data_IF_734153865757
#
_entry.id   IF_734153865757
#
_cell.length_a   1.000
_cell.length_b   1.000
_cell.length_c   1.000
_cell.angle_alpha   90.00
_cell.angle_beta   90.00
_cell.angle_gamma   90.00
#
_symmetry.space_group_name_H-M   'P 1'
#
loop_
_entity.id
_entity.type
_entity.pdbx_description
1 polymer ?
#
# COMPACT_ATOMS: atom_id res chain seq x y z
N UNK A 1 72.07 -10.87 -14.83
CA UNK A 1 71.11 -11.54 -13.45
C UNK A 1 70.02 -10.87 -14.02
N UNK A 2 69.15 -12.26 -13.83
CA UNK A 2 67.96 -12.81 -13.79
C UNK A 2 67.37 -12.79 -12.54
N UNK A 3 66.47 -11.93 -12.20
CA UNK A 3 65.72 -12.22 -10.58
C UNK A 3 64.59 -13.59 -10.96
N UNK A 4 64.66 -14.42 -10.78
CA UNK A 4 63.75 -15.70 -10.48
C UNK A 4 62.63 -15.43 -9.46
N UNK A 5 61.75 -14.49 -9.58
CA UNK A 5 60.56 -14.26 -8.77
C UNK A 5 59.63 -15.38 -8.58
N UNK A 6 59.53 -16.58 -8.10
CA UNK A 6 58.41 -17.58 -8.00
C UNK A 6 56.84 -16.85 -8.12
N UNK A 7 55.97 -17.46 -9.28
CA UNK A 7 54.69 -17.28 -9.13
C UNK A 7 53.51 -17.40 -7.90
N UNK A 8 53.08 -16.75 -7.58
CA UNK A 8 52.40 -16.57 -6.42
C UNK A 8 51.17 -17.43 -6.41
N UNK A 9 51.01 -18.11 -5.20
CA UNK A 9 50.16 -19.16 -5.00
C UNK A 9 48.67 -19.02 -5.45
N UNK A 10 47.68 -20.33 -6.37
CA UNK A 10 46.26 -20.13 -6.68
C UNK A 10 45.32 -19.69 -4.89
N UNK A 11 44.19 -18.75 -5.56
CA UNK A 11 43.60 -18.49 -3.99
C UNK A 11 42.85 -20.12 -3.79
N UNK A 12 42.76 -20.07 -2.49
CA UNK A 12 42.23 -20.87 -1.69
C UNK A 12 40.38 -20.96 -2.21
N UNK A 13 39.80 -21.88 -2.77
CA UNK A 13 38.56 -21.71 -3.04
C UNK A 13 37.90 -22.67 -4.46
N UNK A 14 38.44 -23.68 -4.52
CA UNK A 14 37.59 -23.99 -6.34
C UNK A 14 37.54 -25.47 -5.84
N UNK A 15 37.90 -25.84 -4.84
CA UNK A 15 37.49 -27.33 -4.42
C UNK A 15 36.28 -27.63 -3.30
N UNK A 16 35.62 -26.68 -3.13
CA UNK A 16 34.32 -26.83 -2.20
C UNK A 16 33.36 -26.92 -3.28
N UNK A 17 33.18 -26.27 -4.30
CA UNK A 17 32.24 -26.12 -5.48
C UNK A 17 31.58 -27.78 -6.03
N UNK A 18 32.77 -28.52 -6.26
CA UNK A 18 32.16 -29.60 -6.58
C UNK A 18 31.58 -30.90 -5.93
N UNK A 19 31.71 -30.48 -4.87
CA UNK A 19 31.35 -31.43 -3.94
C UNK A 19 29.87 -31.07 -3.28
N UNK A 20 29.32 -29.69 -3.40
CA UNK A 20 28.40 -29.49 -2.63
C UNK A 20 26.92 -29.58 -4.14
N UNK A 21 27.70 -29.67 -5.37
CA UNK A 21 26.52 -29.55 -6.39
C UNK A 21 26.41 -31.46 -6.51
N UNK A 22 27.24 -32.55 -6.32
CA UNK A 22 26.76 -33.83 -6.21
C UNK A 22 26.12 -34.29 -4.92
N UNK A 23 25.94 -33.63 -3.88
CA UNK A 23 24.83 -33.95 -2.62
C UNK A 23 23.65 -33.40 -2.69
N UNK A 24 23.78 -32.14 -3.68
CA UNK A 24 22.11 -31.67 -4.37
C UNK A 24 21.84 -32.07 -5.34
N UNK A 25 22.03 -33.08 -6.19
CA UNK A 25 22.14 -33.59 -7.09
C UNK A 25 21.28 -35.18 -7.03
N UNK A 26 21.95 -35.55 -5.69
CA UNK A 26 21.48 -36.49 -5.05
C UNK A 26 20.15 -36.93 -3.91
N UNK A 27 20.08 -35.26 -3.57
CA UNK A 27 18.60 -34.76 -2.52
C UNK A 27 17.80 -34.77 -3.89
N UNK A 28 17.93 -34.49 -4.92
CA UNK A 28 16.81 -34.07 -5.76
C UNK A 28 15.93 -35.01 -6.42
N UNK A 29 16.83 -36.54 -6.49
CA UNK A 29 16.78 -37.60 -7.61
C UNK A 29 15.76 -38.49 -6.26
N UNK A 30 15.93 -37.75 -4.38
CA UNK A 30 15.44 -39.05 -3.67
C UNK A 30 13.59 -38.49 -3.68
N UNK A 31 13.56 -37.05 -3.51
CA UNK A 31 12.05 -36.38 -3.20
C UNK A 31 11.46 -36.64 -4.35
N UNK A 32 11.81 -37.09 -5.61
CA UNK A 32 10.70 -37.34 -6.62
C UNK A 32 9.90 -39.00 -6.68
N UNK A 33 11.55 -39.79 -6.42
CA UNK A 33 10.43 -41.56 -6.05
C UNK A 33 9.60 -41.57 -4.65
N UNK A 34 9.67 -40.36 -3.75
CA UNK A 34 8.47 -40.24 -2.39
C UNK A 34 7.64 -39.43 -2.71
N UNK A 35 7.15 -38.44 -3.84
CA UNK A 35 6.21 -37.89 -4.14
C UNK A 35 5.60 -38.92 -5.08
N UNK A 36 5.78 -39.68 -5.78
CA UNK A 36 5.11 -40.50 -6.36
C UNK A 36 4.36 -41.42 -5.78
N UNK A 37 4.89 -42.35 -4.94
CA UNK A 37 4.34 -43.57 -3.74
C UNK A 37 3.78 -42.46 -2.99
N UNK A 38 3.42 -40.94 -2.66
CA UNK A 38 2.64 -40.85 -2.47
C UNK A 38 0.98 -40.38 -2.86
N UNK A 39 1.77 -40.05 -4.06
CA UNK A 39 0.30 -40.18 -4.80
C UNK A 39 -0.87 -41.31 -5.21
N UNK A 40 -0.09 -41.98 -5.15
CA UNK A 40 -1.01 -43.89 -5.82
C UNK A 40 -1.54 -44.29 -4.00
N UNK A 41 -0.96 -43.89 -2.48
CA UNK A 41 -1.48 -43.50 -1.86
C UNK A 41 -2.50 -43.33 -1.37
N UNK A 42 -2.85 -42.23 -2.04
CA UNK A 42 -3.50 -40.90 -2.02
C UNK A 42 -4.85 -41.09 -2.84
N UNK A 43 -4.68 -41.90 -3.55
CA UNK A 43 -5.73 -42.29 -5.14
C UNK A 43 -6.58 -43.25 -4.45
N UNK A 44 -5.59 -44.65 -3.62
CA UNK A 44 -6.12 -45.72 -3.22
C UNK A 44 -7.57 -45.59 -1.96
N UNK A 45 -6.78 -44.21 -1.01
CA UNK A 45 -7.99 -43.99 0.35
C UNK A 45 -9.63 -42.99 -0.36
N UNK A 46 -9.25 -42.75 -1.61
CA UNK A 46 -10.40 -41.93 -2.00
C UNK A 46 -11.34 -42.87 -2.70
N UNK A 47 -11.09 -43.88 -3.10
CA UNK A 47 -11.70 -45.36 -4.05
C UNK A 47 -12.62 -46.04 -2.39
N UNK A 48 -11.84 -45.78 -1.11
CA UNK A 48 -12.45 -46.28 0.31
C UNK A 48 -13.62 -45.33 0.69
N UNK A 49 -13.53 -44.07 -0.06
CA UNK A 49 -14.76 -43.71 1.04
C UNK A 49 -15.96 -43.23 0.02
N UNK A 50 -16.02 -43.75 -0.91
CA UNK A 50 -17.34 -43.94 -1.93
C UNK A 50 -18.60 -45.07 -1.64
N UNK A 51 -17.75 -46.02 -0.64
CA UNK A 51 -18.67 -46.86 -0.02
C UNK A 51 -18.97 -47.03 0.79
N UNK A 52 -19.22 -45.83 1.71
CA UNK A 52 -19.85 -45.64 3.15
C UNK A 52 -20.62 -44.48 3.31
N UNK A 53 -21.65 -44.14 2.47
CA UNK A 53 -22.44 -43.04 2.64
C UNK A 53 -23.70 -43.10 2.11
N UNK A 54 -24.59 -44.31 2.19
CA UNK A 54 -26.24 -44.44 2.32
C UNK A 54 -26.83 -44.48 3.76
N UNK A 55 -26.96 -42.81 4.38
CA UNK A 55 -27.80 -43.02 4.93
C UNK A 55 -28.48 -41.60 5.49
N UNK A 56 -29.34 -41.58 5.34
CA UNK A 56 -30.30 -39.96 5.68
C UNK A 56 -30.63 -38.62 5.71
N UNK A 57 -30.80 -38.06 4.51
CA UNK A 57 -30.62 -36.96 4.21
C UNK A 57 -31.98 -36.06 5.43
N UNK A 58 -31.81 -35.34 6.36
CA UNK A 58 -32.57 -34.25 7.00
C UNK A 58 -33.10 -33.43 6.31
N UNK A 59 -34.61 -33.63 5.82
CA UNK A 59 -35.67 -32.98 5.03
C UNK A 59 -35.29 -31.58 6.10
N UNK A 60 -35.01 -30.83 5.28
CA UNK A 60 -34.44 -29.16 5.38
C UNK A 60 -35.78 -28.63 4.95
N UNK A 61 -37.01 -28.31 5.65
CA UNK A 61 -38.14 -27.41 5.16
C UNK A 61 -37.75 -26.33 4.87
N UNK A 62 -37.47 -26.14 3.11
CA UNK A 62 -37.06 -24.96 2.58
C UNK A 62 -38.02 -24.13 2.29
N UNK A 63 -39.67 -24.22 2.56
CA UNK A 63 -40.73 -23.15 2.75
C UNK A 63 -40.36 -22.25 4.04
N UNK A 64 -39.62 -22.99 5.04
CA UNK A 64 -39.91 -21.85 6.34
C UNK A 64 -38.40 -21.04 6.28
N UNK A 65 -37.59 -21.33 6.03
CA UNK A 65 -36.03 -20.82 5.78
C UNK A 65 -36.34 -19.35 4.91
N UNK A 66 -37.04 -19.98 3.60
CA UNK A 66 -37.55 -18.87 2.29
C UNK A 66 -38.62 -18.13 3.03
N UNK A 67 -39.54 -17.95 3.90
CA UNK A 67 -40.36 -16.70 4.54
C UNK A 67 -39.57 -15.79 5.66
N UNK A 68 -38.67 -16.28 6.04
CA UNK A 68 -37.86 -15.79 7.23
C UNK A 68 -36.63 -15.31 6.98
N UNK A 69 -35.98 -15.44 5.89
CA UNK A 69 -35.43 -14.64 4.95
C UNK A 69 -35.96 -13.19 4.60
N UNK A 70 -37.46 -13.60 3.71
CA UNK A 70 -37.88 -12.51 2.94
C UNK A 70 -38.59 -11.59 4.10
N UNK A 71 -39.09 -11.90 5.11
CA UNK A 71 -39.66 -11.01 6.15
C UNK A 71 -38.21 -10.40 7.06
N UNK A 72 -36.49 -10.30 6.98
CA UNK A 72 -35.64 -9.87 7.52
C UNK A 72 -35.50 -9.10 6.27
N UNK A 73 -35.70 -9.33 5.26
CA UNK A 73 -35.24 -8.55 3.56
C UNK A 73 -36.28 -6.91 3.79
N UNK A 74 -37.23 -7.36 4.08
CA UNK A 74 -38.45 -6.21 3.99
C UNK A 74 -38.62 -5.61 5.37
N UNK A 75 -37.44 -6.21 6.26
CA UNK A 75 -37.92 -4.99 7.78
C UNK A 75 -36.12 -4.37 7.36
N UNK A 76 -35.51 -4.56 6.22
CA UNK A 76 -34.31 -4.12 6.51
C UNK A 76 -34.40 -2.59 4.93
N UNK A 77 -35.62 -2.75 3.94
CA UNK A 77 -36.23 -1.71 3.39
C UNK A 77 -37.29 -1.20 3.88
N UNK A 78 -38.17 -1.03 4.99
CA UNK A 78 -39.05 -0.28 5.82
C UNK A 78 -38.26 0.60 5.98
N UNK A 79 -37.32 1.41 5.99
CA UNK A 79 -36.66 2.55 6.56
C UNK A 79 -36.02 3.81 5.53
N UNK A 80 -36.09 3.80 4.94
CA UNK A 80 -35.51 4.48 3.49
C UNK A 80 -36.46 5.26 2.91
N UNK A 81 -37.45 5.73 3.22
CA UNK A 81 -37.98 7.01 2.69
C UNK A 81 -37.86 8.47 3.43
N UNK A 82 -36.93 9.18 3.23
CA UNK A 82 -36.73 10.26 3.83
C UNK A 82 -35.12 10.72 3.89
N UNK A 83 -34.21 10.61 3.08
CA UNK A 83 -33.19 11.36 3.11
C UNK A 83 -32.56 12.05 1.51
N UNK A 84 -32.64 13.01 1.39
CA UNK A 84 -31.82 14.04 0.58
C UNK A 84 -30.55 13.44 0.32
N UNK A 85 -30.20 13.55 -1.20
CA UNK A 85 -28.78 13.36 -1.83
C UNK A 85 -28.04 14.03 -1.32
N UNK A 86 -27.62 13.91 0.13
CA UNK A 86 -26.06 14.64 0.38
C UNK A 86 -24.89 13.87 -0.20
N UNK A 87 -24.58 14.67 -1.03
CA UNK A 87 -22.80 14.50 -1.64
C UNK A 87 -22.16 14.16 -0.56
N UNK A 88 -21.53 12.62 -0.66
CA UNK A 88 -20.87 12.24 0.22
C UNK A 88 -19.53 12.64 -0.01
N UNK A 89 -19.14 13.90 1.21
CA UNK A 89 -17.89 14.83 0.96
C UNK A 89 -16.85 13.07 1.59
N UNK A 90 -16.26 12.98 0.55
CA UNK A 90 -15.12 11.89 0.56
C UNK A 90 -14.37 12.41 2.38
N UNK A 91 -14.81 11.08 3.12
CA UNK A 91 -14.32 11.28 4.88
C UNK A 91 -12.59 11.68 4.53
N UNK A 92 -12.06 13.23 4.57
CA UNK A 92 -10.61 13.18 5.30
C UNK A 92 -10.06 12.04 6.15
N UNK A 93 -8.93 11.65 6.35
CA UNK A 93 -8.72 10.88 7.44
C UNK A 93 -8.31 12.11 8.32
N UNK A 94 -9.57 11.38 9.53
CA UNK A 94 -10.12 12.04 11.07
C UNK A 94 -8.18 12.32 11.74
N UNK A 95 -7.12 13.42 11.68
CA UNK A 95 -6.52 13.58 12.32
C UNK A 95 -6.93 13.95 14.10
N UNK A 96 -6.47 12.95 14.99
CA UNK A 96 -6.60 12.65 16.14
C UNK A 96 -6.79 14.44 17.01
N UNK A 97 -7.30 14.71 17.90
CA UNK A 97 -6.81 16.02 18.62
C UNK A 97 -6.02 16.59 19.02
N UNK A 98 -4.92 15.92 18.96
CA UNK A 98 -3.30 16.41 19.13
C UNK A 98 -2.98 16.60 18.00
N UNK A 99 -3.12 16.12 17.08
CA UNK A 99 -1.92 15.77 15.70
C UNK A 99 -1.78 17.57 15.36
N UNK A 100 -0.67 18.04 15.18
CA UNK A 100 -0.75 19.51 14.83
C UNK A 100 -0.01 19.45 13.12
N UNK A 101 -1.08 18.14 12.75
CA UNK A 101 -0.77 18.22 10.95
C UNK A 101 -1.83 18.43 10.01
N UNK A 102 -1.46 19.12 9.08
CA UNK A 102 -2.94 19.72 8.54
C UNK A 102 -2.72 18.67 6.87
N UNK A 103 -4.13 19.01 5.98
CA UNK A 103 -4.18 18.70 4.31
C UNK A 103 -2.92 19.52 3.62
N UNK A 104 -2.11 18.13 3.29
CA UNK A 104 -1.10 18.41 2.41
C UNK A 104 -1.48 20.56 1.39
N UNK A 105 -2.49 19.97 1.02
CA UNK A 105 -2.59 21.31 -0.05
C UNK A 105 -2.81 22.61 0.83
N UNK A 106 -3.68 22.82 2.20
CA UNK A 106 -3.56 23.52 2.87
C UNK A 106 -2.03 24.31 3.42
N UNK A 107 -0.81 23.17 3.65
CA UNK A 107 0.24 23.93 4.19
C UNK A 107 0.82 24.09 2.77
N UNK A 108 0.68 23.91 1.90
CA UNK A 108 1.72 24.25 0.21
C UNK A 108 0.59 25.87 -0.19
N UNK A 109 -0.17 26.01 0.20
CA UNK A 109 -1.07 27.21 0.39
C UNK A 109 -0.26 28.28 1.19
N UNK A 110 0.57 27.79 2.25
CA UNK A 110 1.37 28.94 3.19
C UNK A 110 2.34 29.23 2.86
N UNK A 111 2.95 30.72 2.64
CA UNK A 111 4.12 30.88 2.00
C UNK A 111 5.79 30.50 3.41
N UNK A 112 6.76 30.12 2.68
CA UNK A 112 7.57 29.98 3.48
C UNK A 112 8.11 28.25 3.13
N UNK A 113 9.17 28.02 3.58
CA UNK A 113 10.37 26.63 2.86
C UNK A 113 9.18 25.98 4.12
N UNK A 114 9.24 24.69 3.99
CA UNK A 114 8.66 23.47 4.53
C UNK A 114 9.94 22.22 4.98
N UNK A 115 9.14 21.51 6.09
CA UNK A 115 10.11 20.30 6.28
C UNK A 115 9.06 19.42 5.75
N UNK A 116 9.25 19.00 4.84
CA UNK A 116 8.63 17.73 4.29
C UNK A 116 9.22 16.33 4.92
N UNK A 117 7.60 15.62 4.92
CA UNK A 117 7.96 14.31 5.90
C UNK A 117 6.98 13.22 5.13
N UNK A 118 7.76 12.45 4.53
CA UNK A 118 7.14 11.25 3.60
C UNK A 118 7.36 9.57 4.02
N UNK A 119 5.93 9.33 4.66
CA UNK A 119 5.50 7.48 4.22
C UNK A 119 5.39 6.89 3.03
N UNK A 120 6.78 6.22 2.34
CA UNK A 120 6.20 5.47 1.10
C UNK A 120 6.45 4.18 1.33
N UNK A 121 5.57 3.41 0.56
CA UNK A 121 5.78 1.68 0.66
C UNK A 121 5.61 1.54 -0.74
N UNK A 122 6.40 0.55 -1.22
CA UNK A 122 6.41 -0.32 -2.21
C UNK A 122 5.78 -1.70 -2.55
N UNK A 123 4.33 -2.09 -2.73
CA UNK A 123 3.82 -3.31 -2.60
C UNK A 123 4.67 -3.75 -3.89
N UNK A 124 5.24 -5.25 -3.60
CA UNK A 124 5.09 -6.04 -4.48
C UNK A 124 4.96 -7.92 -4.10
N UNK A 125 3.90 -7.63 -5.57
CA UNK A 125 2.87 -8.84 -5.02
C UNK A 125 2.76 -10.10 -6.66
N UNK A 126 2.77 -11.48 -6.21
CA UNK A 126 3.08 -12.37 -7.01
C UNK A 126 1.59 -12.84 -6.56
N UNK A 127 0.54 -12.89 -7.39
CA UNK A 127 -0.74 -13.65 -7.26
C UNK A 127 -1.19 -14.73 -7.93
N UNK A 128 -2.12 -15.72 -7.68
CA UNK A 128 -2.79 -16.62 -8.58
C UNK A 128 -3.69 -16.12 -9.56
N UNK A 129 -4.09 -16.35 -10.57
CA UNK A 129 -5.16 -16.06 -11.65
C UNK A 129 -6.48 -15.49 -10.75
N UNK A 130 -6.58 -16.41 -9.76
CA UNK A 130 -7.75 -16.38 -8.86
C UNK A 130 -7.92 -15.17 -8.21
N UNK A 131 -6.55 -14.46 -8.11
CA UNK A 131 -6.86 -13.04 -7.06
C UNK A 131 -6.00 -13.33 -5.92
N UNK A 132 -5.70 -14.97 -5.67
CA UNK A 132 -4.76 -15.12 -3.98
C UNK A 132 -3.62 -15.02 -4.08
N UNK A 133 -3.60 -14.64 -2.96
CA UNK A 133 -1.90 -13.97 -2.78
C UNK A 133 -0.88 -15.01 -3.03
N UNK A 134 0.43 -15.13 -3.46
CA UNK A 134 1.25 -16.23 -3.17
C UNK A 134 2.13 -15.69 -2.88
N UNK A 135 2.73 -14.53 -3.00
CA UNK A 135 3.99 -13.80 -2.59
C UNK A 135 3.73 -12.52 -2.40
N UNK A 136 3.81 -11.83 -1.30
CA UNK A 136 3.77 -10.25 -1.07
C UNK A 136 5.50 -9.76 -0.65
N UNK A 137 5.79 -8.35 -0.86
CA UNK A 137 6.86 -7.90 0.17
C UNK A 137 6.30 -6.42 0.11
N UNK A 138 6.29 -5.98 1.28
CA UNK A 138 6.20 -4.17 1.41
C UNK A 138 7.54 -3.78 1.54
N UNK A 139 8.38 -2.87 1.11
CA UNK A 139 9.67 -2.36 0.97
C UNK A 139 8.38 -0.86 1.60
N UNK A 140 9.42 -0.09 2.88
CA UNK A 140 9.35 1.19 3.32
C UNK A 140 9.93 1.99 3.39
N UNK A 141 9.45 3.35 3.38
CA UNK A 141 10.63 4.28 3.46
C UNK A 141 9.88 5.56 4.00
N UNK A 142 10.92 5.77 5.58
CA UNK A 142 10.42 7.37 5.84
C UNK A 142 11.15 8.36 5.56
N UNK A 143 10.67 9.51 4.63
CA UNK A 143 12.12 10.28 3.85
C UNK A 143 11.64 11.43 4.77
N UNK A 144 12.48 12.56 5.41
CA UNK A 144 12.27 13.44 5.71
C UNK A 144 13.74 14.29 5.19
N UNK A 145 12.95 15.60 4.51
CA UNK A 145 13.39 16.72 3.61
C UNK A 145 12.90 18.07 3.95
N UNK A 146 14.33 18.82 4.84
CA UNK A 146 14.30 20.37 4.48
C UNK A 146 14.45 21.11 3.12
N UNK A 147 13.60 22.12 2.91
CA UNK A 147 13.40 22.51 1.67
C UNK A 147 14.04 23.89 2.04
N UNK A 148 14.32 23.89 3.17
CA UNK A 148 15.30 25.55 3.01
C UNK A 148 16.62 25.61 2.64
N UNK A 149 16.65 26.67 1.75
CA UNK A 149 18.08 26.90 1.61
C UNK A 149 19.09 27.51 2.26
N UNK A 150 18.26 27.84 3.51
CA UNK A 150 19.26 28.59 4.04
C UNK A 150 19.46 28.48 5.83
N UNK A 151 18.10 27.95 6.58
CA UNK A 151 18.00 27.14 8.03
C UNK A 151 17.70 25.73 7.73
N UNK A 152 18.23 25.39 9.09
CA UNK A 152 18.09 24.07 9.27
C UNK A 152 17.10 23.93 10.23
N UNK A 153 16.88 22.59 10.19
CA UNK A 153 15.79 21.93 11.17
C UNK A 153 16.42 20.94 12.28
N UNK A 154 16.01 20.96 13.34
CA UNK A 154 16.69 20.28 14.59
C UNK A 154 15.39 19.61 15.65
N UNK A 155 15.78 18.77 16.14
CA UNK A 155 14.42 17.67 17.04
C UNK A 155 13.67 17.51 16.56
N UNK A 156 13.73 16.82 15.47
CA UNK A 156 12.55 16.59 14.68
C UNK A 156 12.13 15.11 15.37
N UNK A 157 11.09 15.09 15.83
CA UNK A 157 10.45 14.20 16.40
C UNK A 157 9.44 13.51 15.33
N UNK A 158 9.14 12.47 15.02
CA UNK A 158 7.96 11.62 13.93
C UNK A 158 7.35 10.94 14.61
N UNK A 159 5.94 11.30 15.53
CA UNK A 159 4.96 10.13 15.95
C UNK A 159 4.65 9.55 14.86
N UNK A 160 4.36 7.84 14.65
CA UNK A 160 3.34 7.31 13.77
C UNK A 160 2.45 6.32 14.62
N UNK A 161 1.93 6.13 14.07
CA UNK A 161 0.29 5.33 14.59
C UNK A 161 0.15 3.86 13.53
N UNK A 162 -0.42 2.76 14.15
CA UNK A 162 -0.53 1.61 13.65
C UNK A 162 1.17 0.88 13.22
N UNK A 163 2.15 1.04 13.92
CA UNK A 163 3.08 0.36 12.83
C UNK A 163 3.49 -1.13 13.75
N UNK A 164 2.13 -1.27 14.10
CA UNK A 164 2.13 -3.16 14.96
C UNK A 164 2.69 -4.14 13.55
N UNK A 165 2.26 -3.42 12.00
CA UNK A 165 2.82 -4.31 10.69
C UNK A 165 4.36 -3.71 10.14
N UNK A 166 4.86 -3.22 10.63
CA UNK A 166 6.31 -2.63 10.48
C UNK A 166 7.15 -3.28 11.44
N UNK A 167 8.73 -3.07 10.88
CA UNK A 167 9.89 -3.15 11.85
C UNK A 167 10.21 -1.55 12.46
N UNK A 168 9.56 -0.71 12.49
CA UNK A 168 9.87 0.27 12.70
C UNK A 168 10.24 0.61 14.45
N UNK A 169 9.48 -0.29 15.25
CA UNK A 169 9.71 -0.24 16.67
C UNK A 169 8.76 1.12 16.97
N UNK A 170 8.83 1.05 18.25
CA UNK A 170 7.95 2.00 19.24
C UNK A 170 7.40 2.79 18.70
N UNK A 171 7.47 3.66 17.43
CA UNK A 171 6.29 4.28 16.85
C UNK A 171 6.88 6.05 16.74
N UNK A 172 7.90 6.02 17.54
CA UNK A 172 8.74 7.30 17.57
C UNK A 172 10.23 7.49 17.02
N UNK A 173 10.24 8.09 15.94
CA UNK A 173 11.64 8.25 15.24
C UNK A 173 12.01 9.75 15.71
N UNK A 174 13.37 9.97 15.90
CA UNK A 174 14.07 11.35 16.42
C UNK A 174 15.40 11.25 15.10
N UNK A 175 15.18 12.28 14.33
CA UNK A 175 16.32 13.18 14.03
C UNK A 175 16.80 14.28 14.56
N UNK A 176 18.04 14.08 14.58
CA UNK A 176 18.80 15.08 15.61
C UNK A 176 18.62 16.28 14.91
N UNK A 177 19.17 16.78 13.64
CA UNK A 177 19.11 17.25 12.20
C UNK A 177 18.94 17.39 11.42
N UNK A 178 18.30 18.17 10.74
CA UNK A 178 18.73 18.47 8.91
C UNK A 178 18.93 19.69 8.50
N UNK A 179 20.22 19.69 8.01
CA UNK A 179 21.03 21.26 7.50
C UNK A 179 19.57 21.51 6.26
N UNK A 180 20.19 22.83 5.74
CA UNK A 180 19.76 23.37 4.48
C UNK A 180 20.01 22.10 3.70
N UNK A 181 18.55 21.90 2.53
CA UNK A 181 18.11 21.10 1.57
C UNK A 181 18.78 19.61 1.83
N UNK A 182 18.66 19.65 2.75
CA UNK A 182 19.28 17.83 3.34
C UNK A 182 18.12 17.12 3.17
N UNK A 183 18.22 15.84 2.66
CA UNK A 183 17.46 14.63 3.34
C UNK A 183 18.03 13.63 3.67
N UNK A 184 17.22 12.97 4.26
CA UNK A 184 17.23 11.61 5.07
C UNK A 184 16.56 10.82 4.77
N UNK A 185 16.50 9.43 4.49
CA UNK A 185 15.83 7.93 4.45
C UNK A 185 16.13 7.07 5.52
N UNK A 186 14.83 6.60 6.05
CA UNK A 186 14.78 5.73 6.96
C UNK A 186 13.97 3.93 6.43
N UNK A 187 14.77 3.48 5.56
CA UNK A 187 14.16 2.07 5.43
C UNK A 187 13.33 1.26 6.22
N UNK A 188 12.73 0.80 5.68
CA UNK A 188 11.77 -0.28 6.90
C UNK A 188 11.07 -0.80 6.06
N UNK A 189 10.69 -2.63 6.55
CA UNK A 189 10.00 -4.00 6.33
C UNK A 189 8.67 -3.49 6.88
N UNK A 190 7.36 -3.85 5.85
CA UNK A 190 5.94 -3.97 6.15
C UNK A 190 5.74 -5.04 5.65
N UNK A 191 4.26 -5.33 6.47
CA UNK A 191 3.32 -6.55 6.06
C UNK A 191 2.00 -5.79 6.09
N UNK A 192 0.89 -6.19 5.37
CA UNK A 192 -0.16 -5.72 5.39
C UNK A 192 -1.44 -5.90 4.41
N UNK A 193 -2.30 -6.17 4.54
CA UNK A 193 -3.37 -6.25 3.46
C UNK A 193 -3.30 -5.44 2.39
N UNK A 194 -3.79 -6.30 0.84
CA UNK A 194 -3.24 -5.75 -0.43
C UNK A 194 -4.02 -4.51 -0.85
N UNK A 195 -3.88 -3.61 -1.66
CA UNK A 195 -4.60 -2.73 -2.16
C UNK A 195 -5.60 -2.84 -3.00
N UNK A 196 -4.96 -3.86 -3.90
CA UNK A 196 -5.66 -4.29 -5.39
C UNK A 196 -6.11 -5.44 -5.71
N UNK A 197 -6.77 -5.98 -6.21
CA UNK A 197 -6.97 -7.52 -6.44
C UNK A 197 -6.81 -7.82 -7.97
N UNK A 198 -6.21 -8.14 -9.32
CA UNK A 198 -6.45 -8.61 -10.03
C UNK A 198 -6.51 -10.35 -10.33
N UNK A 199 -7.90 -10.53 -11.17
CA UNK A 199 -8.10 -11.93 -11.28
C UNK A 199 -7.96 -11.82 -13.36
N UNK A 200 -7.78 -12.88 -13.40
CA UNK A 200 -7.51 -13.25 -14.46
C UNK A 200 -8.50 -14.44 -15.29
N UNK A 201 -9.44 -14.70 -15.95
CA UNK A 201 -10.41 -16.10 -16.78
C UNK A 201 -10.30 -15.46 -17.63
N UNK A 202 -10.24 -17.25 -18.08
CA UNK A 202 -9.27 -17.45 -19.37
C UNK A 202 -10.44 -18.71 -20.08
N UNK A 203 -11.64 -18.11 -20.71
CA UNK A 203 -12.61 -19.20 -21.31
C UNK A 203 -11.99 -19.51 -23.01
N UNK A 204 -12.32 -20.97 -22.57
CA UNK A 204 -12.04 -21.60 -24.21
C UNK A 204 -12.82 -21.87 -25.07
N UNK A 205 -14.02 -22.05 -24.58
CA UNK A 205 -15.18 -22.31 -25.02
C UNK A 205 -15.97 -21.28 -24.76
N UNK A 206 -16.00 -19.81 -25.33
CA UNK A 206 -16.97 -18.85 -24.68
C UNK A 206 -18.71 -18.84 -25.51
N UNK A 207 -18.90 -19.85 -26.31
CA UNK A 207 -20.12 -20.26 -26.71
C UNK A 207 -20.51 -21.09 -25.74
N UNK A 208 -20.06 -22.25 -24.53
CA UNK A 208 -20.20 -22.63 -23.90
C UNK A 208 -20.17 -22.48 -22.44
N UNK A 209 -20.41 -21.51 -22.12
CA UNK A 209 -19.73 -21.40 -20.35
C UNK A 209 -19.79 -22.59 -19.63
N UNK A 210 -18.18 -22.68 -19.38
CA UNK A 210 -17.54 -23.55 -18.57
C UNK A 210 -16.54 -23.31 -17.07
N UNK A 211 -16.34 -24.14 -16.37
CA UNK A 211 -15.41 -23.80 -16.02
C UNK A 211 -14.26 -23.41 -16.47
N UNK A 212 -13.45 -22.43 -16.02
CA UNK A 212 -11.69 -22.10 -16.70
C UNK A 212 -10.75 -23.27 -16.96
N UNK A 213 -11.32 -23.98 -18.40
CA UNK A 213 -10.02 -24.32 -18.31
C UNK A 213 -8.76 -24.21 -19.21
N UNK A 214 -8.28 -24.52 -19.51
CA UNK A 214 -6.80 -23.94 -20.17
C UNK A 214 -6.42 -25.31 -20.97
N UNK A 215 -7.89 -25.96 -21.66
CA UNK A 215 -7.45 -26.97 -22.39
C UNK A 215 -8.25 -26.48 -23.68
N UNK A 216 -7.17 -26.80 -24.71
CA UNK A 216 -7.83 -26.78 -25.93
C UNK A 216 -7.40 -27.88 -27.20
N UNK A 217 -8.87 -28.18 -27.75
CA UNK A 217 -8.01 -29.28 -29.06
C UNK A 217 -7.68 -28.68 -30.19
N UNK A 218 -6.07 -29.59 -30.56
CA UNK A 218 -6.07 -28.83 -31.50
C UNK A 218 -6.63 -28.98 -32.90
N UNK A 219 -6.22 -28.12 -33.42
CA UNK A 219 -7.50 -27.60 -34.85
C UNK A 219 -6.08 -26.33 -36.04
N UNK A 220 -6.46 -26.78 -36.70
CA UNK A 220 -5.60 -26.43 -37.92
C UNK A 220 -5.99 -24.70 -37.94
N UNK A 221 -6.99 -24.50 -37.77
CA UNK A 221 -8.32 -23.33 -37.46
C UNK A 221 -7.77 -22.68 -36.05
N UNK A 222 -8.01 -21.20 -36.33
CA UNK A 222 -7.59 -20.12 -35.44
C UNK A 222 -9.10 -20.47 -34.53
N UNK A 223 -9.12 -20.50 -33.27
CA UNK A 223 -10.19 -20.88 -32.33
C UNK A 223 -10.60 -19.59 -31.81
N UNK A 224 -11.47 -18.58 -31.34
CA UNK A 224 -11.76 -17.94 -30.75
C UNK A 224 -12.09 -17.95 -29.03
N UNK A 225 -10.97 -17.47 -27.97
CA UNK A 225 -11.27 -17.61 -26.81
C UNK A 225 -12.12 -15.95 -25.79
N UNK A 226 -12.29 -16.42 -24.96
CA UNK A 226 -12.33 -15.21 -24.03
C UNK A 226 -11.64 -14.98 -22.97
N UNK A 227 -11.08 -13.97 -22.47
CA UNK A 227 -10.38 -13.65 -21.44
C UNK A 227 -10.96 -12.08 -21.28
N UNK A 228 -11.06 -12.22 -19.26
CA UNK A 228 -11.57 -11.72 -18.90
C UNK A 228 -10.51 -10.83 -17.71
N UNK A 229 -10.02 -9.90 -17.71
CA UNK A 229 -9.27 -9.41 -16.59
C UNK A 229 -9.65 -8.01 -15.67
N UNK A 230 -10.24 -8.78 -14.37
CA UNK A 230 -11.38 -7.57 -13.78
C UNK A 230 -9.67 -7.70 -12.78
N UNK A 231 -10.18 -5.71 -12.11
CA UNK A 231 -9.24 -5.07 -11.10
C UNK A 231 -10.64 -4.87 -10.24
N UNK A 232 -9.79 -5.01 -9.10
CA UNK A 232 -10.90 -4.35 -7.67
C UNK A 232 -10.07 -4.06 -6.91
N UNK A 233 -10.87 -2.97 -6.51
CA UNK A 233 -10.06 -2.05 -5.32
C UNK A 233 -10.37 -1.99 -3.88
N UNK A 234 -9.42 -2.90 -2.90
CA UNK A 234 -9.62 -2.80 -1.87
C UNK A 234 -8.82 -2.40 -0.72
N UNK A 235 -8.86 -1.38 -1.28
CA UNK A 235 -7.54 -0.42 -0.03
C UNK A 235 -8.75 0.71 0.82
N UNK A 236 -8.53 1.64 1.36
CA UNK A 236 -9.05 2.10 1.99
C UNK A 236 -9.35 3.52 1.52
N UNK A 237 -8.82 3.98 0.24
CA UNK A 237 -8.93 4.96 -0.79
C UNK A 237 -8.76 4.96 -1.75
N UNK A 238 -9.21 5.57 -2.74
CA UNK A 238 -9.43 5.52 -4.00
C UNK A 238 -7.78 5.50 -4.76
N UNK A 239 -7.48 4.12 -6.00
CA UNK A 239 -6.61 3.86 -6.74
C UNK A 239 -6.18 4.61 -7.85
N UNK A 240 -4.98 5.01 -8.08
CA UNK A 240 -4.77 5.91 -8.86
C UNK A 240 -3.84 5.42 -10.30
N UNK A 241 -3.83 5.91 -11.15
CA UNK A 241 -2.62 5.60 -12.09
C UNK A 241 -2.23 4.00 -12.62
N UNK A 242 -3.55 3.31 -12.23
CA UNK A 242 -3.42 2.42 -12.83
C UNK A 242 -3.02 1.71 -14.04
N UNK A 243 -2.20 0.74 -14.43
CA UNK A 243 -1.73 0.37 -15.52
C UNK A 243 -1.62 -1.08 -15.85
N UNK A 244 -2.74 -1.69 -16.57
CA UNK A 244 -2.88 -3.17 -16.55
C UNK A 244 -1.87 -3.63 -17.99
N UNK A 245 -0.91 -4.64 -18.14
CA UNK A 245 -0.31 -4.79 -19.05
C UNK A 245 -0.36 -6.44 -18.83
N UNK A 246 -0.58 -6.83 -20.32
CA UNK A 246 -0.84 -8.35 -20.57
C UNK A 246 0.29 -9.08 -21.88
N UNK A 247 0.85 -9.87 -21.72
CA UNK A 247 1.78 -10.05 -22.23
C UNK A 247 1.14 -11.04 -23.65
N UNK A 248 1.07 -10.97 -24.86
CA UNK A 248 0.30 -11.60 -26.05
C UNK A 248 1.10 -12.32 -26.78
N UNK A 249 1.24 -13.95 -26.64
CA UNK A 249 1.55 -14.51 -26.80
C UNK A 249 1.48 -15.09 -28.56
N UNK A 250 3.07 -15.57 -29.48
CA UNK A 250 2.96 -15.20 -30.67
C UNK A 250 1.84 -16.38 -31.25
N UNK A 251 1.05 -17.16 -30.86
CA UNK A 251 -0.05 -17.83 -30.87
C UNK A 251 -1.63 -17.28 -30.91
N UNK A 252 -1.52 -15.85 -30.78
CA UNK A 252 -2.72 -14.73 -30.34
C UNK A 252 -2.63 -13.66 -31.10
N UNK A 253 -3.87 -13.39 -31.82
CA UNK A 253 -4.54 -12.63 -32.79
C UNK A 253 -5.09 -11.82 -31.81
N UNK A 254 -4.45 -10.43 -32.00
CA UNK A 254 -5.37 -9.69 -30.81
C UNK A 254 -5.04 -8.23 -31.74
N UNK A 255 -6.24 -7.47 -32.26
CA UNK A 255 -6.56 -6.01 -32.65
C UNK A 255 -6.61 -5.01 -31.55
N UNK A 256 -6.23 -3.68 -31.70
CA UNK A 256 -6.31 -2.51 -30.48
C UNK A 256 -8.18 -2.40 -30.52
N UNK A 257 -8.28 -1.91 -29.45
CA UNK A 257 -9.74 -2.42 -28.55
C UNK A 257 -9.98 -0.78 -28.46
N UNK A 258 -11.27 0.10 -27.97
CA UNK A 258 -11.63 1.46 -27.29
C UNK A 258 -10.96 1.49 -26.03
N UNK A 259 -10.68 0.24 -25.36
CA UNK A 259 -10.18 0.34 -23.86
C UNK A 259 -8.65 0.01 -23.80
N UNK A 260 -7.92 -0.54 -24.65
CA UNK A 260 -6.36 -0.41 -24.75
C UNK A 260 -6.23 -0.41 -25.83
N UNK A 261 -4.52 -0.76 -25.96
CA UNK A 261 -3.81 -0.37 -27.11
C UNK A 261 -3.09 -1.54 -26.86
N UNK A 262 -2.60 -2.37 -28.03
CA UNK A 262 -1.27 -2.60 -28.31
C UNK A 262 -0.17 -2.29 -28.99
N UNK A 263 0.81 -2.90 -27.67
CA UNK A 263 2.47 -2.07 -28.53
C UNK A 263 3.31 -3.45 -27.63
N UNK A 264 4.30 -3.65 -29.22
CA UNK A 264 5.64 -4.77 -28.71
C UNK A 264 4.73 -5.84 -28.19
N UNK A 265 3.70 -6.15 -28.59
CA UNK A 265 3.39 -7.58 -28.10
C UNK A 265 2.61 -7.80 -26.55
N UNK A 266 2.35 -6.36 -25.96
CA UNK A 266 1.71 -6.28 -24.95
C UNK A 266 0.49 -5.57 -24.77
N UNK A 267 -0.38 -6.18 -24.42
CA UNK A 267 -1.67 -5.21 -24.59
C UNK A 267 -2.07 -4.20 -23.05
N UNK A 268 -1.94 -2.74 -23.03
CA UNK A 268 -1.91 -2.21 -22.28
C UNK A 268 -3.09 -1.56 -22.27
N UNK A 269 -4.17 -1.40 -20.58
CA UNK A 269 -4.95 -1.07 -20.49
C UNK A 269 -4.44 0.17 -19.25
N UNK A 270 -4.71 1.34 -19.22
CA UNK A 270 -5.21 2.16 -18.15
C UNK A 270 -6.55 2.61 -17.68
N UNK A 271 -6.32 2.73 -16.40
CA UNK A 271 -7.66 2.78 -15.16
C UNK A 271 -7.26 4.23 -14.79
N UNK A 272 -7.39 5.75 -14.64
CA UNK A 272 -7.17 6.56 -14.37
C UNK A 272 -7.26 6.38 -12.81
N UNK A 273 -8.65 6.36 -12.59
CA UNK A 273 -9.29 5.96 -10.95
C UNK A 273 -10.07 5.10 -10.65
N UNK A 274 -10.01 4.46 -9.60
CA UNK A 274 -10.92 3.28 -9.06
C UNK A 274 -11.21 3.69 -7.53
N UNK A 275 -12.35 3.95 -7.58
CA UNK A 275 -13.22 4.63 -6.20
C UNK A 275 -13.08 2.94 -5.50
N UNK A 276 -13.30 3.49 -3.63
CA UNK A 276 -12.95 2.72 -2.76
C UNK A 276 -14.20 1.24 -2.92
N UNK A 277 -13.88 -0.04 -2.86
CA UNK A 277 -14.58 -1.41 -2.96
C UNK A 277 -15.23 -1.32 -4.68
N UNK A 278 -14.66 -0.20 -5.62
CA UNK A 278 -15.24 -1.19 -7.40
C UNK A 278 -14.32 -1.74 -7.64
N UNK A 279 -15.05 -1.97 -8.54
CA UNK A 279 -14.04 -3.01 -9.50
C UNK A 279 -14.84 -2.60 -11.11
N UNK A 280 -13.29 -2.66 -12.28
CA UNK A 280 -13.60 -3.14 -12.81
C UNK A 280 -12.79 -4.41 -14.08
N UNK A 281 -13.55 -4.32 -15.00
CA UNK A 281 -13.41 -5.66 -16.26
C UNK A 281 -13.31 -5.70 -17.78
N UNK A 282 -12.16 -5.89 -17.90
CA UNK A 282 -11.61 -5.85 -19.22
C UNK A 282 -12.00 -7.09 -19.77
N UNK A 283 -12.87 -7.08 -20.93
CA UNK A 283 -13.04 -8.37 -22.01
C UNK A 283 -12.50 -8.69 -23.04
N UNK A 284 -11.87 -9.41 -23.65
CA UNK A 284 -11.55 -9.71 -25.22
C UNK A 284 -11.49 -11.01 -25.48
N UNK A 285 -11.16 -10.64 -26.77
CA UNK A 285 -11.63 -11.72 -27.86
C UNK A 285 -10.48 -12.19 -28.82
N UNK A 286 -8.94 -13.00 -28.15
CA UNK A 286 -8.11 -13.20 -28.89
C UNK A 286 -8.40 -14.31 -29.84
N UNK A 287 -8.14 -14.42 -31.06
CA UNK A 287 -7.95 -15.79 -32.14
C UNK A 287 -6.45 -16.15 -31.53
N UNK A 288 -6.54 -17.53 -31.06
CA UNK A 288 -5.63 -18.54 -31.01
C UNK A 288 -5.33 -19.69 -32.28
N UNK A 289 -4.54 -19.68 -32.34
CA UNK A 289 -3.92 -20.60 -33.78
C UNK A 289 -2.79 -21.92 -32.97
N UNK A 290 -3.41 -22.83 -32.62
CA UNK A 290 -2.40 -23.87 -32.51
C UNK A 290 -1.63 -24.79 -33.32
N UNK A 291 -0.24 -24.34 -33.61
CA UNK A 291 0.52 -24.93 -34.35
C UNK A 291 1.24 -26.39 -33.68
N UNK A 292 0.87 -26.83 -33.00
CA UNK A 292 1.29 -28.45 -32.30
C UNK A 292 0.75 -28.61 -31.32
N UNK A 293 0.24 -29.75 -31.01
CA UNK A 293 0.19 -30.59 -29.50
C UNK A 293 1.14 -30.05 -28.02
N UNK A 294 1.53 -29.31 -28.56
CA UNK A 294 2.60 -28.68 -27.17
C UNK A 294 2.36 -27.92 -26.46
N UNK A 295 2.21 -27.49 -25.25
CA UNK A 295 2.11 -26.65 -24.26
C UNK A 295 2.81 -25.49 -24.63
N UNK A 296 1.72 -24.35 -24.89
CA UNK A 296 2.22 -22.95 -24.87
C UNK A 296 2.09 -21.84 -23.73
N UNK A 297 2.51 -20.29 -23.47
CA UNK A 297 1.94 -19.85 -22.13
C UNK A 297 0.92 -18.98 -22.96
N UNK A 298 0.05 -19.06 -21.75
CA UNK A 298 -0.96 -18.01 -22.00
C UNK A 298 -1.02 -16.47 -21.92
N UNK A 299 0.15 -15.87 -21.63
CA UNK A 299 0.54 -14.58 -21.35
C UNK A 299 0.72 -14.74 -19.93
N UNK A 300 1.39 -13.63 -19.69
CA UNK A 300 1.59 -13.27 -17.90
C UNK A 300 0.80 -11.65 -18.05
N UNK A 301 -0.01 -11.79 -16.30
CA UNK A 301 -0.60 -9.96 -16.53
C UNK A 301 0.13 -9.54 -15.46
N UNK A 302 0.50 -8.17 -15.43
CA UNK A 302 1.03 -7.18 -14.37
C UNK A 302 0.01 -5.77 -14.53
N UNK A 303 0.60 -5.62 -13.21
CA UNK A 303 -1.09 -4.38 -12.69
C UNK A 303 0.34 -3.60 -11.81
N UNK A 304 -0.01 -1.96 -12.08
CA UNK A 304 0.92 -1.32 -11.07
C UNK A 304 -0.15 -0.26 -11.15
N UNK A 305 -0.36 0.64 -9.31
CA UNK A 305 -1.02 1.31 -8.96
C UNK A 305 -0.25 2.54 -8.34
N UNK A 306 -0.81 3.59 -7.98
CA UNK A 306 -0.53 4.78 -7.20
C UNK A 306 -1.64 4.76 -6.14
N UNK A 307 -1.55 4.78 -4.92
CA UNK A 307 -2.37 5.46 -3.97
C UNK A 307 -1.81 6.33 -2.32
N UNK A 308 -3.06 7.28 -1.96
CA UNK A 308 -2.34 8.14 -0.97
C UNK A 308 -2.89 7.74 0.78
N UNK A 309 -2.37 6.39 0.63
CA UNK A 309 -2.01 5.46 2.06
C UNK A 309 -1.19 4.70 1.93
N UNK A 310 -0.94 3.88 3.29
CA UNK A 310 0.38 3.20 3.45
C UNK A 310 -0.52 1.88 3.24
N UNK A 311 0.15 0.78 2.65
CA UNK A 311 -0.34 -0.63 2.45
C UNK A 311 -0.21 -1.24 4.20
N UNK A 312 0.33 -1.21 4.86
CA UNK A 312 0.96 -1.05 6.00
C UNK A 312 -0.69 -0.44 7.38
N UNK A 313 -1.10 0.24 6.76
CA UNK A 313 -1.73 1.36 7.34
C UNK A 313 -1.32 2.45 8.96
N UNK A 314 -0.03 2.71 8.42
CA UNK A 314 0.67 2.94 9.30
C UNK A 314 0.59 4.59 9.13
N UNK A 315 -0.05 5.33 9.70
CA UNK A 315 0.26 6.91 9.43
C UNK A 315 0.72 8.13 10.96
N UNK A 316 0.76 9.01 10.38
CA UNK A 316 1.60 10.30 11.29
C UNK A 316 0.64 10.23 12.37
N UNK A 317 1.02 10.44 13.52
CA UNK A 317 0.74 11.13 14.23
C UNK A 317 0.57 12.45 14.67
N UNK A 318 2.11 12.61 14.67
CA UNK A 318 2.51 14.31 15.03
C UNK A 318 3.81 14.47 14.46
N UNK A 319 4.04 15.20 13.91
CA UNK A 319 5.63 16.03 14.01
C UNK A 319 6.13 16.86 14.41
N UNK A 320 7.13 17.07 15.52
CA UNK A 320 7.33 17.93 16.15
C UNK A 320 9.07 18.57 15.41
N UNK A 321 9.05 19.72 15.23
CA UNK A 321 10.63 20.09 15.14
C UNK A 321 10.87 21.42 15.46
N UNK A 322 11.95 22.04 15.05
CA UNK A 322 12.50 23.30 15.52
C UNK A 322 12.80 23.67 14.72
N UNK A 323 13.27 25.18 14.58
CA UNK A 323 13.78 26.09 13.78
C UNK A 323 14.02 27.45 14.67
N UNK A 324 14.96 28.41 13.78
CA UNK A 324 15.81 29.54 14.10
C UNK A 324 14.70 30.25 15.32
N UNK A 325 14.55 30.39 16.24
CA UNK A 325 13.23 31.52 16.62
C UNK A 325 13.74 32.50 18.25
N UNK A 326 13.79 33.58 18.30
CA UNK A 326 13.95 34.37 19.52
C UNK A 326 12.53 34.90 20.31
N UNK A 327 12.72 34.29 21.43
CA UNK A 327 11.76 35.00 22.35
C UNK A 327 12.00 35.83 23.33
N UNK A 328 11.25 37.37 23.69
CA UNK A 328 11.57 38.10 24.75
C UNK A 328 10.52 38.39 25.30
N UNK A 329 10.41 39.31 26.37
CA UNK A 329 9.06 39.75 27.17
C UNK A 329 9.55 41.24 27.02
N UNK A 330 8.94 42.26 26.53
CA UNK A 330 8.92 43.63 26.92
C UNK A 330 8.09 44.11 27.95
N UNK A 331 8.93 44.69 28.55
CA UNK A 331 8.15 45.50 29.83
C UNK A 331 7.85 47.14 29.51
N UNK A 332 6.78 47.49 29.37
CA UNK A 332 6.88 48.72 29.17
C UNK A 332 6.40 49.58 30.15
N UNK A 333 6.89 50.59 30.93
CA UNK A 333 6.70 51.29 32.11
C UNK A 333 5.19 52.47 31.47
N UNK A 334 4.54 52.19 32.82
CA UNK A 334 3.24 53.15 32.72
C UNK A 334 3.68 54.45 32.79
N UNK A 335 2.63 55.22 32.72
CA UNK A 335 2.60 56.75 33.44
C UNK A 335 2.84 56.97 34.99
N UNK A 336 2.42 56.22 35.37
CA UNK A 336 3.22 55.05 37.28
C UNK A 336 4.09 54.75 37.39
N UNK A 337 5.71 55.29 37.70
CA UNK A 337 6.72 54.13 38.03
C UNK A 337 6.85 53.05 38.10
N UNK A 338 6.04 53.05 39.27
CA UNK A 338 5.58 51.77 39.82
C UNK A 338 5.07 50.46 38.78
N UNK A 339 4.68 50.64 37.37
CA UNK A 339 3.59 49.61 36.91
C UNK A 339 4.11 49.53 35.48
N UNK A 340 4.76 48.09 35.01
CA UNK A 340 5.12 47.71 33.70
C UNK A 340 3.94 46.87 33.52
N UNK A 341 3.81 47.26 31.98
CA UNK A 341 2.47 46.75 31.24
C UNK A 341 3.65 45.71 30.55
N UNK A 342 3.57 44.06 30.63
CA UNK A 342 4.42 43.04 29.94
C UNK A 342 4.05 42.58 29.02
N UNK A 343 4.40 42.29 27.53
CA UNK A 343 3.88 41.37 26.48
C UNK A 343 5.06 40.24 26.24
N UNK A 344 4.68 39.19 25.87
CA UNK A 344 5.74 37.82 25.40
C UNK A 344 5.48 38.41 24.06
N UNK A 345 7.14 38.51 23.36
CA UNK A 345 6.83 38.75 21.81
C UNK A 345 8.26 37.54 21.56
N UNK A 346 7.31 36.87 20.16
CA UNK A 346 8.17 35.36 19.48
C UNK A 346 8.61 35.96 17.97
N UNK A 347 9.68 36.14 17.65
CA UNK A 347 10.37 36.45 16.82
C UNK A 347 10.82 35.17 15.76
N UNK A 348 9.89 34.76 14.66
CA UNK A 348 10.55 33.66 13.51
C UNK A 348 11.73 34.25 12.87
N UNK A 349 12.80 33.59 13.12
CA UNK A 349 13.64 33.70 12.92
C UNK A 349 14.54 32.96 11.29
N UNK A 350 13.62 32.21 10.90
CA UNK A 350 13.80 31.59 10.03
C UNK A 350 12.53 31.17 8.93
N UNK A 351 13.19 30.82 7.80
CA UNK A 351 12.89 30.82 6.33
C UNK A 351 11.24 29.80 6.64
N UNK A 352 10.91 28.77 7.63
CA UNK A 352 9.73 27.77 7.67
C UNK A 352 8.61 28.67 8.28
N UNK A 353 7.67 28.23 8.46
CA UNK A 353 6.64 28.58 9.18
C UNK A 353 6.50 28.15 10.59
N UNK A 354 6.22 28.63 11.64
CA UNK A 354 6.48 28.39 12.86
C UNK A 354 5.10 28.29 13.58
N UNK A 355 4.85 26.87 14.00
CA UNK A 355 3.36 27.08 15.00
C UNK A 355 3.36 26.71 15.87
N UNK A 356 2.69 28.03 16.41
CA UNK A 356 2.79 28.09 18.15
C UNK A 356 1.59 27.43 18.92
N UNK A 357 2.07 26.85 19.93
CA UNK A 357 1.45 25.76 20.58
C UNK A 357 1.31 26.45 22.17
N UNK A 358 1.89 27.18 22.81
CA UNK A 358 2.18 27.55 23.97
C UNK A 358 3.26 28.39 24.49
N UNK A 359 2.82 29.06 25.34
CA UNK A 359 3.98 29.93 26.05
C UNK A 359 3.71 29.94 27.76
N UNK A 360 4.91 29.84 28.47
CA UNK A 360 4.66 30.31 29.55
C UNK A 360 5.72 31.27 30.23
N UNK A 361 5.86 32.27 31.52
CA UNK A 361 6.53 33.46 31.47
C UNK A 361 6.44 33.64 32.81
N UNK A 362 7.36 33.30 33.29
CA UNK A 362 8.03 33.90 35.06
C UNK A 362 8.84 34.95 35.09
N UNK A 363 8.38 35.56 36.57
CA UNK A 363 9.13 36.21 37.00
C UNK A 363 10.55 35.53 37.88
N UNK A 364 11.70 36.67 37.32
CA UNK A 364 12.62 35.50 38.17
C UNK A 364 12.50 35.71 39.24
N UNK A 365 13.10 34.33 39.84
CA UNK A 365 12.88 34.01 41.65
C UNK A 365 11.32 33.75 42.32
N UNK A 366 10.39 33.46 41.13
CA UNK A 366 8.75 33.38 41.82
C UNK A 366 8.72 31.89 40.98
N UNK A 367 8.01 30.76 41.59
CA UNK A 367 7.48 29.52 41.19
C UNK A 367 6.29 29.61 40.41
N UNK A 368 5.41 30.92 40.54
CA UNK A 368 4.27 30.81 40.10
C UNK A 368 4.36 31.57 38.55
N UNK A 369 3.88 31.32 37.84
CA UNK A 369 3.45 31.27 36.03
C UNK A 369 3.06 32.91 36.41
N UNK A 370 3.97 34.16 35.94
CA UNK A 370 2.91 35.44 35.46
C UNK A 370 2.37 35.24 34.11
N UNK A 371 2.61 34.30 33.40
CA UNK A 371 1.59 34.65 32.14
C UNK A 371 1.51 32.83 31.29
N UNK A 372 0.57 32.44 31.63
CA UNK A 372 0.76 30.80 31.09
C UNK A 372 -0.75 30.96 30.20
N UNK A 373 -0.22 30.06 28.81
CA UNK A 373 -0.90 30.28 27.82
C UNK A 373 -0.73 28.95 27.18
N UNK A 374 -1.90 28.21 27.13
CA UNK A 374 -2.32 27.08 26.92
C UNK A 374 -3.03 27.26 24.82
N UNK A 375 -2.73 25.75 24.38
CA UNK A 375 -3.49 25.89 23.12
C UNK A 375 -3.31 27.02 22.32
N UNK A 376 -2.31 27.60 21.88
CA UNK A 376 -1.87 28.98 21.24
C UNK A 376 -2.28 28.06 19.63
N UNK A 377 -2.74 28.78 18.80
CA UNK A 377 -3.07 28.00 17.76
C UNK A 377 -2.87 29.09 16.47
N UNK A 378 -1.60 30.05 16.87
CA UNK A 378 -1.07 31.09 15.84
C UNK A 378 0.15 30.71 15.17
N UNK A 379 0.34 30.65 13.64
CA UNK A 379 0.95 30.94 12.74
C UNK A 379 1.91 32.09 12.62
N UNK A 380 3.07 32.14 13.03
CA UNK A 380 4.07 32.63 12.28
C UNK A 380 4.89 32.86 11.33
N UNK A 381 4.49 33.45 10.03
CA UNK A 381 5.23 33.40 9.32
C UNK A 381 7.10 33.62 9.16
N UNK A 382 7.51 33.28 7.91
CA UNK A 382 8.55 33.80 8.19
C UNK A 382 9.11 34.71 8.30
N UNK A 383 10.20 35.48 9.40
CA UNK A 383 10.82 36.75 9.54
C UNK A 383 9.68 37.74 10.50
N UNK A 384 8.32 36.79 10.72
CA UNK A 384 7.15 37.61 11.44
C UNK A 384 6.99 37.43 12.88
N UNK A 385 6.35 38.23 13.47
CA UNK A 385 6.21 38.87 14.94
C UNK A 385 4.66 38.20 15.38
N UNK A 386 4.97 37.84 16.62
CA UNK A 386 3.95 37.65 17.27
C UNK A 386 4.01 37.95 18.98
N UNK A 387 2.87 39.25 19.48
CA UNK A 387 2.73 39.02 20.55
C UNK A 387 1.41 38.78 21.41
N UNK A 388 1.79 38.21 22.61
CA UNK A 388 0.68 37.75 23.87
C UNK A 388 0.29 38.70 23.89
N UNK A 389 -1.21 38.64 24.99
CA UNK A 389 -1.87 39.60 25.87
C UNK A 389 -1.06 40.48 26.58
N UNK A 390 -1.32 41.56 26.70
CA UNK A 390 -0.52 42.19 27.72
C UNK A 390 -1.22 42.08 29.18
N UNK A 391 0.23 41.87 30.22
CA UNK A 391 -0.57 41.88 31.80
C UNK A 391 0.28 42.65 32.26
N UNK A 392 -0.52 43.40 33.18
CA UNK A 392 0.13 44.77 34.09
C UNK A 392 0.51 44.00 35.28
N UNK A 393 2.11 44.43 35.90
CA UNK A 393 2.48 44.14 36.60
C UNK A 393 3.18 45.36 37.47
N UNK A 394 3.10 45.49 38.76
CA UNK A 394 3.62 46.22 40.22
C UNK A 394 5.15 46.07 40.45
N UNK A 395 5.79 46.52 40.21
CA UNK A 395 7.29 46.45 41.04
C UNK A 395 7.93 47.97 40.87
N UNK A 396 8.77 47.79 41.83
CA UNK A 396 9.84 49.02 42.07
C UNK A 396 10.82 49.15 41.14
N UNK A 397 11.45 48.16 40.44
CA UNK A 397 12.68 47.84 39.86
C UNK A 397 11.95 47.35 38.53
N UNK A 398 12.81 47.62 37.25
CA UNK A 398 11.97 46.28 35.55
C UNK A 398 12.39 45.46 35.82
N UNK A 399 11.03 44.46 35.98
CA UNK A 399 11.24 42.58 36.38
C UNK A 399 11.87 41.96 35.13
N UNK A 400 12.33 41.09 35.63
CA UNK A 400 13.54 40.16 34.70
C UNK A 400 12.42 38.85 34.49
N UNK A 401 12.41 38.38 33.36
CA UNK A 401 11.53 37.19 33.22
C UNK A 401 12.70 36.10 32.51
N UNK A 402 11.99 34.49 32.69
CA UNK A 402 11.94 33.38 31.99
C UNK A 402 10.54 33.10 31.37
N UNK A 403 11.12 32.59 30.60
CA UNK A 403 10.24 32.10 29.15
C UNK A 403 10.54 30.58 28.67
N UNK A 404 9.44 30.24 28.15
CA UNK A 404 9.64 28.49 27.73
C UNK A 404 8.27 29.22 26.90
N UNK A 405 8.60 28.48 25.33
CA UNK A 405 8.51 28.43 24.37
C UNK A 405 7.76 27.34 23.50
N UNK A 406 6.90 26.72 23.28
CA UNK A 406 5.88 25.66 22.67
C UNK A 406 5.61 26.14 21.18
N UNK A 407 6.48 24.88 19.96
CA UNK A 407 6.79 25.58 18.75
C UNK A 407 7.30 24.43 18.12
N UNK A 408 6.39 24.51 16.83
CA UNK A 408 7.02 23.48 15.72
C UNK A 408 7.24 23.82 14.85
N UNK A 409 8.43 23.68 13.71
CA UNK A 409 8.26 23.98 12.46
C UNK A 409 6.37 23.47 11.51
N UNK A 410 5.76 23.97 10.68
CA UNK A 410 5.15 23.60 10.36
C UNK A 410 4.87 22.72 9.38
N UNK A 411 4.72 21.44 9.27
CA UNK A 411 5.29 20.02 8.94
C UNK A 411 4.16 19.94 7.52
N UNK A 412 4.88 19.83 6.40
CA UNK A 412 4.70 18.95 5.16
C UNK A 412 4.21 17.40 5.15
N UNK A 413 3.24 16.67 5.81
CA UNK A 413 3.31 15.11 5.90
C UNK A 413 2.58 14.89 4.93
N UNK A 414 2.98 13.65 4.15
CA UNK A 414 2.47 12.64 3.09
C UNK A 414 2.63 11.63 3.26
N UNK A 415 2.01 10.60 2.86
CA UNK A 415 1.97 9.30 2.96
C UNK A 415 1.63 8.98 1.60
N UNK A 416 1.93 7.68 0.74
CA UNK A 416 2.08 7.38 -0.93
C UNK A 416 2.63 5.84 -0.43
N UNK A 417 1.74 5.09 -1.35
CA UNK A 417 1.98 3.75 -2.08
C UNK A 417 2.04 3.80 -3.25
N UNK A 418 2.61 2.91 -3.96
CA UNK A 418 2.59 2.32 -5.17
C UNK A 418 2.72 0.66 -5.07
N UNK A 419 2.46 0.15 -6.31
CA UNK A 419 2.22 -1.28 -5.97
C UNK A 419 2.45 -2.03 -7.84
N UNK A 420 3.28 -2.92 -7.48
CA UNK A 420 3.54 -4.08 -8.70
C UNK A 420 2.90 -5.49 -8.50
N UNK A 421 1.87 -5.75 -9.04
CA UNK A 421 1.18 -6.76 -8.93
C UNK A 421 1.49 -8.09 -10.28
N UNK A 422 1.85 -9.20 -10.13
CA UNK A 422 1.96 -9.84 -11.21
C UNK A 422 0.93 -11.07 -10.80
N UNK A 423 0.52 -11.60 -11.78
CA UNK A 423 -0.22 -12.94 -11.86
C UNK A 423 1.17 -14.03 -12.32
N UNK A 424 0.49 -15.27 -11.84
CA UNK A 424 1.31 -16.26 -11.95
C UNK A 424 1.04 -16.89 -13.51
N UNK A 425 2.07 -16.83 -14.43
CA UNK A 425 2.10 -17.80 -15.78
C UNK A 425 1.22 -18.80 -15.66
N UNK A 426 0.06 -18.82 -16.81
CA UNK A 426 -0.56 -19.96 -17.01
C UNK A 426 0.09 -20.53 -18.25
N UNK A 427 -0.07 -21.78 -18.81
CA UNK A 427 0.06 -22.76 -20.01
C UNK A 427 -1.21 -22.92 -20.65
N UNK A 428 -1.03 -23.38 -21.76
CA UNK A 428 -2.53 -24.19 -22.40
C UNK A 428 -1.99 -25.24 -22.95
N UNK A 429 -2.65 -26.23 -22.39
CA UNK A 429 -2.72 -28.17 -22.77
C UNK A 429 -3.33 -28.33 -23.85
N UNK A 430 -2.81 -28.59 -24.47
CA UNK A 430 -3.49 -29.09 -26.30
C UNK A 430 -3.59 -30.36 -26.41
N UNK A 431 -4.95 -30.57 -26.80
CA UNK A 431 -5.46 -32.35 -26.79
C UNK A 431 -5.31 -32.19 -28.10
N UNK A 432 -5.10 -33.61 -28.43
CA UNK A 432 -5.77 -34.40 -29.40
C UNK A 432 -6.80 -34.59 -29.61
N UNK A 433 -7.16 -34.15 -30.90
CA UNK A 433 -8.34 -34.59 -31.12
C UNK A 433 -9.60 -36.25 -30.92
N UNK A 434 -8.60 -36.67 -31.58
CA UNK A 434 -9.08 -38.38 -31.18
C UNK A 434 -8.89 -38.78 -30.03
N UNK A 435 -7.72 -38.33 -29.10
CA UNK A 435 -7.83 -38.31 -27.64
C UNK A 435 -9.05 -37.87 -26.94
N UNK A 436 -9.60 -36.79 -27.49
CA UNK A 436 -10.67 -36.35 -26.61
C UNK A 436 -11.97 -37.08 -27.01
N UNK A 437 -12.47 -37.20 -28.44
CA UNK A 437 -12.85 -38.18 -28.68
C UNK A 437 -13.58 -39.28 -27.86
N UNK A 438 -12.14 -40.30 -28.06
CA UNK A 438 -12.09 -41.20 -26.96
C UNK A 438 -12.62 -41.09 -25.24
N UNK A 439 -12.17 -39.83 -24.53
CA UNK A 439 -12.66 -39.41 -23.76
C UNK A 439 -14.35 -39.26 -23.76
N UNK A 440 -14.62 -38.40 -24.40
CA UNK A 440 -16.39 -38.06 -24.70
C UNK A 440 -16.86 -39.28 -25.06
N UNK A 441 -16.45 -40.65 -25.66
CA UNK A 441 -17.49 -41.69 -25.92
C UNK A 441 -16.79 -42.64 -24.48
N UNK A 442 -16.39 -42.26 -23.53
CA UNK A 442 -15.92 -43.18 -22.61
C UNK A 442 -16.87 -42.72 -21.35
N UNK A 443 -16.92 -41.26 -21.65
CA UNK A 443 -18.28 -40.43 -20.25
C UNK A 443 -19.36 -40.70 -20.72
N UNK A 444 -20.06 -40.97 -21.99
CA UNK A 444 -21.09 -41.33 -22.31
C UNK A 444 -21.29 -42.66 -22.00
N UNK A 445 -20.59 -43.59 -22.03
CA UNK A 445 -20.69 -45.25 -21.60
C UNK A 445 -20.74 -45.01 -20.24
N UNK A 446 -20.36 -44.58 -19.68
CA UNK A 446 -20.39 -44.40 -18.05
C UNK A 446 -21.95 -43.97 -17.54
N UNK A 447 -22.30 -42.84 -18.16
CA UNK A 447 -23.83 -42.45 -17.67
C UNK A 447 -24.61 -43.76 -18.57
N UNK A 448 -24.40 -44.33 -19.45
CA UNK A 448 -25.66 -45.17 -19.53
C UNK A 448 -25.42 -46.88 -19.03
N UNK A 449 -24.37 -47.13 -18.50
CA UNK A 449 -24.61 -47.95 -17.74
C UNK A 449 -24.96 -48.15 -16.31
N UNK A 450 -25.27 -46.51 -15.84
CA UNK A 450 -26.00 -46.10 -14.22
C UNK A 450 -27.32 -45.93 -14.48
N UNK A 451 -28.08 -46.67 -15.57
CA UNK A 451 -29.31 -46.74 -15.59
C UNK A 451 -29.83 -48.34 -16.00
#
# INVERSE_FOLDING_TARGET
>A
VGSNIPPPPPPPGFSAIEEENQEQEEEARGVDELELQSFDDSLAYLDQLDDQQVSEEPQIDTERTAKEWNAALDSAFADEEGSQAESEEVAEPQLGPSSNLRPAAEVDAIPGDKLYVTLKEKEESVLNPDGTVRQQSIDGELILRNSSRKDRAWDIEVLLQNTSSTDIGGGAINVRELDATQSTNLPYTASGPRMMVVREHIDTEPERPQESSLSMVFSEHSQEILIKITVENIAPVSLNDIVIRRVIPENFELSDGPEYDINEGELIWKIGRLPVGESVTLEIHPRVTTRSVQRFAAGTVSAAYSCEATVSRTQFDSVISRARQFGYVSPKEDDRPDIFHCKLVVENRSSFVVSLSGATVWIAGREEPFLEMEDIREEIPPEGLWDSIEKRIEAIDKPNFTHEINYSILPRANVESTGNIELKERSFKILDAEVNKKYSISRIRSYIASD
#
